data_IF_579103932893
#
_entry.id   IF_579103932893
#
_cell.length_a   1.000
_cell.length_b   1.000
_cell.length_c   1.000
_cell.angle_alpha   90.00
_cell.angle_beta   90.00
_cell.angle_gamma   90.00
#
_symmetry.space_group_name_H-M   'P 1'
#
loop_
_entity.id
_entity.type
_entity.pdbx_description
1 polymer ?
#
# COMPACT_ATOMS: atom_id res chain seq x y z
N UNK A 1 -21.50 -13.09 -23.09
CA UNK A 1 -22.02 -14.30 -23.75
C UNK A 1 -20.79 -15.25 -23.02
N UNK A 2 -19.68 -14.96 -22.80
CA UNK A 2 -18.93 -16.17 -21.95
C UNK A 2 -19.10 -15.54 -20.31
N UNK A 3 -19.24 -14.64 -19.77
CA UNK A 3 -19.38 -14.33 -18.41
C UNK A 3 -20.93 -15.01 -17.96
N UNK A 4 -21.97 -15.30 -19.12
CA UNK A 4 -23.06 -16.06 -18.70
C UNK A 4 -22.85 -17.16 -18.69
N UNK A 5 -21.89 -17.67 -19.32
CA UNK A 5 -21.39 -19.47 -19.67
C UNK A 5 -20.27 -19.79 -18.23
N UNK A 6 -20.07 -18.44 -17.80
CA UNK A 6 -19.05 -18.79 -16.46
C UNK A 6 -19.36 -18.61 -15.14
N UNK A 7 -20.20 -17.90 -15.36
CA UNK A 7 -20.43 -17.54 -13.68
C UNK A 7 -19.65 -16.82 -13.07
N UNK A 8 -18.60 -16.26 -14.18
CA UNK A 8 -17.31 -14.98 -13.27
C UNK A 8 -17.48 -14.46 -14.19
N UNK A 9 -17.06 -13.07 -13.72
CA UNK A 9 -17.14 -12.04 -14.66
C UNK A 9 -15.60 -11.12 -14.61
N UNK A 10 -15.19 -10.44 -15.58
CA UNK A 10 -14.06 -10.38 -15.68
C UNK A 10 -13.34 -9.30 -14.71
N UNK A 11 -14.34 -8.58 -13.75
CA UNK A 11 -14.07 -8.53 -12.74
C UNK A 11 -13.07 -9.09 -11.82
N UNK A 12 -14.21 -10.06 -11.43
CA UNK A 12 -13.82 -11.48 -10.40
C UNK A 12 -12.37 -12.04 -11.02
N UNK A 13 -12.39 -11.98 -12.30
CA UNK A 13 -11.25 -13.15 -12.70
C UNK A 13 -9.78 -11.94 -12.42
N UNK A 14 -10.30 -10.79 -12.92
CA UNK A 14 -9.05 -9.77 -12.88
C UNK A 14 -8.38 -10.06 -11.14
N UNK A 15 -9.82 -9.52 -10.03
CA UNK A 15 -9.54 -9.55 -8.62
C UNK A 15 -9.07 -10.96 -8.14
N UNK A 16 -9.10 -11.84 -8.63
CA UNK A 16 -8.36 -12.99 -8.25
C UNK A 16 -6.97 -12.96 -8.78
N UNK A 17 -6.30 -12.86 -9.71
CA UNK A 17 -5.24 -12.88 -10.18
C UNK A 17 -4.42 -11.63 -9.77
N UNK A 18 -5.17 -10.52 -9.36
CA UNK A 18 -4.38 -9.75 -8.51
C UNK A 18 -3.57 -10.29 -6.96
N UNK A 19 -4.87 -11.14 -6.10
CA UNK A 19 -4.65 -11.63 -5.08
C UNK A 19 -3.49 -12.40 -5.47
N UNK A 20 -3.33 -13.43 -6.54
CA UNK A 20 -2.50 -14.38 -6.26
C UNK A 20 -1.38 -13.73 -6.40
N UNK A 21 -0.76 -12.33 -7.01
CA UNK A 21 0.30 -11.44 -7.16
C UNK A 21 0.60 -11.21 -5.89
N UNK A 22 -0.31 -10.79 -5.13
CA UNK A 22 -0.27 -9.70 -3.83
C UNK A 22 0.11 -11.11 -2.95
N UNK A 23 -0.77 -12.05 -2.95
CA UNK A 23 0.16 -13.50 -1.84
C UNK A 23 1.64 -13.86 -2.31
N UNK A 24 2.14 -13.79 -3.21
CA UNK A 24 3.40 -14.13 -3.99
C UNK A 24 4.45 -13.05 -3.63
N UNK A 25 3.90 -11.62 -3.72
CA UNK A 25 4.33 -10.39 -3.17
C UNK A 25 5.15 -10.82 -1.63
N UNK A 26 4.10 -11.01 -0.91
CA UNK A 26 4.22 -11.50 0.55
C UNK A 26 4.91 -12.29 0.74
N UNK A 27 5.09 -13.74 0.46
CA UNK A 27 6.08 -14.64 0.08
C UNK A 27 7.14 -14.27 -0.25
N UNK A 28 7.92 -13.32 -1.57
CA UNK A 28 8.78 -12.59 -1.63
C UNK A 28 9.65 -11.84 -0.58
N UNK A 29 8.49 -11.35 0.32
CA UNK A 29 8.98 -10.17 1.49
C UNK A 29 9.38 -11.08 3.00
N UNK A 30 8.58 -11.85 2.65
CA UNK A 30 9.34 -12.81 3.98
C UNK A 30 10.63 -13.39 3.77
N UNK A 31 10.53 -14.24 2.41
CA UNK A 31 12.45 -15.00 1.93
C UNK A 31 13.03 -13.80 2.22
N UNK A 32 13.04 -12.27 1.43
CA UNK A 32 13.76 -11.55 1.33
C UNK A 32 14.01 -10.99 2.86
N UNK A 33 13.49 -11.07 3.85
CA UNK A 33 13.22 -10.68 5.05
C UNK A 33 14.70 -11.58 5.73
N UNK A 34 14.26 -13.16 5.27
CA UNK A 34 14.88 -14.69 5.82
C UNK A 34 16.37 -14.23 5.42
N UNK A 35 16.51 -13.42 4.60
CA UNK A 35 18.06 -13.17 3.68
C UNK A 35 18.31 -14.32 2.81
N UNK A 36 17.11 -14.59 2.26
CA UNK A 36 17.12 -16.33 1.40
C UNK A 36 16.92 -15.29 0.01
N UNK A 37 18.09 -14.84 -0.58
CA UNK A 37 18.24 -14.52 -2.17
C UNK A 37 17.60 -14.89 -3.11
N UNK A 38 18.05 -16.37 -3.18
CA UNK A 38 17.44 -17.16 -4.49
C UNK A 38 15.95 -17.65 -4.20
N UNK A 39 15.33 -17.63 -2.98
CA UNK A 39 14.38 -17.91 -3.00
C UNK A 39 13.57 -16.90 -3.17
N UNK A 40 13.86 -15.20 -2.91
CA UNK A 40 13.13 -14.04 -2.99
C UNK A 40 13.60 -13.87 -4.73
N UNK A 41 14.55 -13.99 -4.82
CA UNK A 41 14.55 -13.48 -6.56
C UNK A 41 13.51 -14.75 -7.37
N UNK A 42 13.66 -16.02 -6.95
CA UNK A 42 12.76 -16.82 -7.97
C UNK A 42 11.23 -16.44 -7.80
N UNK A 43 10.52 -16.18 -6.53
CA UNK A 43 9.77 -16.07 -6.36
C UNK A 43 8.90 -14.53 -6.48
N UNK A 44 10.24 -12.92 -6.32
CA UNK A 44 9.70 -12.19 -7.15
C UNK A 44 9.71 -12.39 -8.66
N UNK A 45 10.18 -13.36 -9.22
CA UNK A 45 10.30 -13.18 -10.86
C UNK A 45 8.96 -13.52 -11.21
N UNK A 46 8.18 -14.69 -10.59
CA UNK A 46 7.11 -15.44 -10.55
C UNK A 46 5.94 -14.39 -10.35
N UNK A 47 6.25 -13.17 -9.52
CA UNK A 47 5.45 -12.29 -9.28
C UNK A 47 5.36 -11.25 -11.13
N UNK A 48 6.24 -11.02 -11.46
CA UNK A 48 6.50 -10.18 -12.26
C UNK A 48 5.96 -10.88 -13.83
N UNK A 49 6.15 -11.90 -14.20
CA UNK A 49 5.26 -12.69 -15.02
C UNK A 49 4.16 -12.50 -15.01
N UNK A 50 3.38 -12.33 -13.81
CA UNK A 50 2.20 -12.77 -13.59
C UNK A 50 1.35 -11.37 -13.59
N UNK A 51 2.33 -10.54 -13.12
CA UNK A 51 2.06 -9.07 -13.35
C UNK A 51 2.00 -8.27 -14.62
N UNK A 52 2.92 -8.87 -15.41
CA UNK A 52 2.79 -8.40 -17.20
C UNK A 52 1.75 -8.77 -17.74
N UNK A 53 1.41 -10.23 -17.96
CA UNK A 53 0.63 -10.69 -18.24
C UNK A 53 -0.94 -9.87 -17.72
N UNK A 54 -1.01 -10.06 -16.74
CA UNK A 54 -2.31 -8.96 -15.99
C UNK A 54 -2.13 -7.81 -16.58
N UNK A 55 -1.10 -6.82 -16.11
CA UNK A 55 -0.93 -5.17 -16.74
C UNK A 55 -1.50 -5.16 -17.87
N UNK A 56 -1.06 -5.85 -19.24
CA UNK A 56 -1.61 -6.41 -20.00
C UNK A 56 -2.84 -6.57 -20.48
N UNK A 57 -3.49 -7.39 -19.48
CA UNK A 57 -5.05 -7.28 -19.74
C UNK A 57 -5.72 -6.45 -19.37
N UNK A 58 -5.59 -5.89 -18.49
CA UNK A 58 -6.04 -4.61 -18.14
C UNK A 58 -5.83 -3.36 -18.36
N UNK A 59 -4.76 -3.45 -19.55
CA UNK A 59 -4.50 -2.01 -19.73
C UNK A 59 -5.62 -1.91 -21.38
N UNK A 60 -5.33 -3.35 -22.00
CA UNK A 60 -6.32 -3.60 -23.61
C UNK A 60 -7.44 -3.47 -23.43
N UNK A 61 -8.28 -4.00 -21.88
CA UNK A 61 -9.55 -4.04 -22.11
C UNK A 61 -9.97 -3.86 -20.31
N UNK A 62 -9.67 -2.74 -20.03
CA UNK A 62 -9.89 -2.58 -18.10
C UNK A 62 -11.18 -2.94 -17.80
N UNK A 63 -11.41 -3.57 -16.84
CA UNK A 63 -12.46 -4.20 -16.38
C UNK A 63 -13.66 -2.65 -15.36
N UNK A 64 -14.75 -3.36 -15.24
CA UNK A 64 -15.42 -2.29 -14.86
C UNK A 64 -15.93 -1.31 -15.35
N UNK A 65 -15.76 -0.06 -14.27
CA UNK A 65 -15.51 1.54 -14.37
C UNK A 65 -14.19 2.26 -14.57
N UNK A 66 -13.13 0.88 -14.54
CA UNK A 66 -12.04 1.65 -14.12
C UNK A 66 -11.33 2.15 -15.05
N UNK A 67 -11.25 2.30 -16.60
CA UNK A 67 -10.59 3.45 -17.62
C UNK A 67 -11.41 4.46 -17.13
N UNK A 68 -11.97 4.86 -16.39
CA UNK A 68 -13.05 6.24 -16.88
C UNK A 68 -12.31 6.96 -15.32
N UNK A 69 -11.54 5.95 -14.37
CA UNK A 69 -11.23 6.94 -13.16
C UNK A 69 -9.78 7.29 -13.44
N UNK A 70 -9.73 8.61 -12.57
CA UNK A 70 -8.66 9.43 -12.09
C UNK A 70 -7.34 8.25 -11.42
N UNK A 71 -6.04 8.39 -12.55
CA UNK A 71 -4.81 8.25 -11.89
C UNK A 71 -4.97 6.47 -12.54
N UNK A 72 -6.13 5.40 -12.83
CA UNK A 72 -6.16 4.35 -13.11
C UNK A 72 -4.58 3.68 -13.73
N UNK A 73 -4.34 4.30 -14.75
CA UNK A 73 -2.98 4.08 -15.52
C UNK A 73 -1.70 3.87 -14.78
N UNK A 74 -2.14 5.26 -14.19
CA UNK A 74 -0.51 6.06 -13.53
C UNK A 74 -0.34 4.82 -12.21
N UNK A 75 -1.57 4.09 -11.68
CA UNK A 75 -1.35 3.11 -10.65
C UNK A 75 -0.51 2.01 -11.02
N UNK A 76 -1.39 1.41 -12.54
CA UNK A 76 -0.58 0.32 -13.16
C UNK A 76 0.99 0.68 -13.61
N UNK A 77 1.55 1.62 -14.30
CA UNK A 77 2.79 2.06 -14.02
C UNK A 77 3.63 1.92 -12.68
N UNK A 78 3.21 2.99 -11.77
CA UNK A 78 3.92 2.74 -10.50
C UNK A 78 4.02 1.53 -9.92
N UNK A 79 3.01 0.48 -10.19
CA UNK A 79 3.32 -1.06 -9.58
C UNK A 79 4.68 -1.42 -10.60
N UNK A 80 4.41 -1.32 -12.08
CA UNK A 80 5.42 -1.85 -12.95
C UNK A 80 6.61 -1.58 -12.84
N UNK A 81 6.91 0.27 -12.27
CA UNK A 81 8.05 0.63 -11.94
C UNK A 81 8.55 0.07 -10.45
N UNK A 82 8.02 -0.37 -9.94
CA UNK A 82 8.41 -0.70 -8.03
C UNK A 82 8.66 -2.23 -8.55
N UNK A 83 7.89 -2.77 -8.75
CA UNK A 83 8.49 -4.54 -9.46
C UNK A 83 9.51 -4.60 -9.91
N UNK A 84 9.96 -3.94 -11.05
CA UNK A 84 10.81 -3.59 -11.71
C UNK A 84 12.55 -3.32 -10.93
N UNK A 85 12.38 -2.15 -9.82
CA UNK A 85 13.43 -1.98 -9.15
C UNK A 85 13.49 -2.60 -8.21
N UNK A 86 12.33 -3.46 -7.20
CA UNK A 86 12.87 -4.25 -6.77
C UNK A 86 13.59 -5.84 -7.03
N UNK A 87 13.21 -5.95 -8.43
CA UNK A 87 14.20 -6.84 -9.25
C UNK A 87 15.71 -6.45 -9.13
N UNK A 88 16.31 -5.53 -9.29
CA UNK A 88 17.37 -4.70 -9.51
C UNK A 88 17.85 -5.22 -8.23
N UNK A 89 17.28 -3.95 -7.25
CA UNK A 89 17.51 -4.53 -5.83
C UNK A 89 17.87 -5.94 -5.49
N UNK A 90 17.03 -7.25 -5.81
CA UNK A 90 17.20 -8.81 -4.89
C UNK A 90 18.28 -8.91 -5.73
N UNK A 91 19.13 -8.64 -7.13
CA UNK A 91 19.97 -9.36 -7.95
C UNK A 91 21.33 -8.56 -7.55
N UNK A 92 21.31 -7.51 -6.90
CA UNK A 92 22.32 -6.58 -6.52
C UNK A 92 22.42 -7.17 -4.98
N UNK A 93 21.73 -8.23 -4.79
CA UNK A 93 21.83 -8.79 -3.25
C UNK A 93 21.13 -7.49 -2.38
N UNK A 94 20.78 -6.87 -2.39
CA UNK A 94 20.48 -5.10 -1.57
C UNK A 94 19.05 -5.75 -0.76
N UNK A 95 18.91 -6.82 -0.13
CA UNK A 95 17.56 -6.97 0.57
C UNK A 95 16.64 -6.15 1.56
N UNK A 96 17.60 -5.29 1.81
CA UNK A 96 16.95 -3.97 2.74
C UNK A 96 16.34 -3.31 2.37
N UNK A 97 15.12 -3.32 3.03
CA UNK A 97 13.74 -2.45 2.87
C UNK A 97 13.06 -3.31 1.66
N UNK A 98 13.24 -4.37 0.97
CA UNK A 98 12.91 -5.04 0.21
C UNK A 98 11.44 -5.21 0.52
N UNK A 99 11.33 -5.71 1.77
CA UNK A 99 9.70 -5.98 2.69
C UNK A 99 8.70 -5.00 2.05
N UNK A 100 9.14 -3.68 2.26
CA UNK A 100 8.73 -2.56 2.92
C UNK A 100 8.20 -1.75 1.54
N UNK A 101 9.07 -2.00 0.54
CA UNK A 101 8.59 -1.50 -0.73
C UNK A 101 7.62 -2.53 -1.67
N UNK A 102 7.94 -4.28 -1.18
CA UNK A 102 6.64 -4.92 -1.54
C UNK A 102 5.26 -4.38 -0.65
N UNK A 103 5.11 -4.26 0.41
CA UNK A 103 3.98 -3.49 1.04
C UNK A 103 3.03 -2.50 0.32
N UNK A 104 4.36 -1.41 -0.41
CA UNK A 104 3.24 -0.51 -1.10
C UNK A 104 3.13 -1.00 -1.91
N UNK A 105 3.58 -2.34 -2.70
CA UNK A 105 3.63 -2.80 -3.96
C UNK A 105 1.65 -3.37 -3.96
N UNK A 106 1.66 -4.25 -2.64
CA UNK A 106 0.25 -4.87 -2.40
C UNK A 106 -0.62 -3.37 -1.95
N UNK A 107 -0.58 -2.80 -1.34
CA UNK A 107 -1.25 -1.30 -1.33
C UNK A 107 -1.71 -0.99 -2.69
N UNK A 108 -0.53 -0.89 -3.54
CA UNK A 108 -1.17 -0.25 -4.68
C UNK A 108 -2.02 -1.18 -5.82
N UNK A 109 -1.67 -2.43 -5.64
CA UNK A 109 -2.21 -3.57 -6.29
C UNK A 109 -3.70 -3.46 -5.50
N UNK A 110 -4.23 -3.33 -4.20
CA UNK A 110 -5.43 -3.44 -3.35
C UNK A 110 -6.43 -2.22 -3.75
N UNK A 111 -5.51 -1.38 -4.09
CA UNK A 111 -6.16 0.00 -4.79
C UNK A 111 -6.68 -0.04 -5.94
N UNK A 112 -5.69 -0.80 -6.72
CA UNK A 112 -6.28 -0.99 -7.95
C UNK A 112 -7.67 -1.66 -8.35
N UNK A 113 -7.39 -2.97 -7.41
CA UNK A 113 -8.84 -3.53 -7.12
C UNK A 113 -9.83 -3.05 -6.73
N UNK A 114 -9.73 -2.31 -5.62
CA UNK A 114 -11.09 -1.46 -5.22
C UNK A 114 -11.45 -0.08 -6.07
N UNK A 115 -10.64 0.32 -7.37
CA UNK A 115 -10.77 1.04 -7.99
C UNK A 115 -11.55 0.06 -9.21
N UNK A 116 -11.34 -1.04 -9.61
CA UNK A 116 -12.07 -2.42 -10.66
C UNK A 116 -13.30 -2.44 -10.20
N UNK A 117 -13.51 -2.64 -8.81
CA UNK A 117 -14.55 -2.74 -8.00
C UNK A 117 -15.71 -1.56 -7.83
N UNK A 118 -14.86 -0.28 -8.35
CA UNK A 118 -16.31 0.28 -7.50
C UNK A 118 -16.11 1.37 -6.39
N UNK A 119 -14.95 0.98 -5.45
CA UNK A 119 -15.17 0.77 -4.01
C UNK A 119 -14.78 2.12 -4.07
N UNK A 120 -14.99 2.82 -3.51
CA UNK A 120 -14.44 4.33 -2.74
C UNK A 120 -13.79 4.38 -2.17
N UNK A 121 -14.41 3.84 -1.04
CA UNK A 121 -14.13 4.78 0.05
C UNK A 121 -13.37 3.16 0.58
N UNK A 122 -13.24 2.13 0.03
CA UNK A 122 -12.20 1.37 -0.08
C UNK A 122 -10.75 1.96 -0.90
N UNK A 123 -10.94 2.69 -2.09
CA UNK A 123 -9.86 3.58 -2.74
C UNK A 123 -9.48 4.61 -2.09
N UNK A 124 -9.70 5.47 -1.22
CA UNK A 124 -9.65 6.63 -0.44
C UNK A 124 -9.00 6.28 0.44
N UNK A 125 -9.21 5.30 1.44
CA UNK A 125 -8.72 4.42 2.71
C UNK A 125 -7.09 4.12 2.22
N UNK A 126 -7.09 3.52 1.28
CA UNK A 126 -5.57 3.20 0.49
C UNK A 126 -5.35 3.85 -0.13
N UNK A 127 -5.86 4.95 -0.44
CA UNK A 127 -4.49 6.20 -0.98
C UNK A 127 -4.08 6.56 0.08
N UNK A 128 -4.75 6.79 0.99
CA UNK A 128 -4.08 7.67 2.30
C UNK A 128 -3.18 6.75 3.28
N UNK A 129 -3.29 5.43 3.13
CA UNK A 129 -3.01 4.38 3.43
C UNK A 129 -1.08 4.26 2.66
N UNK A 130 -1.35 4.68 1.54
CA UNK A 130 0.07 5.01 0.76
C UNK A 130 0.65 5.89 0.70
N UNK A 131 0.20 7.26 1.65
CA UNK A 131 0.71 8.29 2.12
C UNK A 131 1.58 7.77 3.62
N UNK A 132 0.32 7.22 4.49
CA UNK A 132 1.48 6.47 5.60
C UNK A 132 2.99 6.03 5.29
N UNK A 133 2.66 4.85 4.53
CA UNK A 133 3.63 4.37 4.02
C UNK A 133 4.85 4.90 3.10
N UNK A 134 4.75 5.82 2.74
CA UNK A 134 5.33 7.00 1.82
C UNK A 134 6.04 7.36 2.93
N UNK A 135 5.57 7.98 3.41
CA UNK A 135 6.23 8.73 5.10
C UNK A 135 7.70 7.78 5.98
N UNK A 136 7.11 6.73 5.58
CA UNK A 136 8.32 5.77 6.27
C UNK A 136 9.94 6.78 6.94
N UNK A 137 10.45 6.59 7.71
CA UNK A 137 11.65 7.49 7.68
C UNK A 137 12.52 6.72 7.70
N UNK A 138 13.17 6.51 6.48
CA UNK A 138 14.13 6.19 5.70
C UNK A 138 15.99 6.83 5.78
N UNK A 139 16.63 6.43 6.59
CA UNK A 139 18.09 7.03 7.09
C UNK A 139 19.17 6.96 5.82
N UNK A 140 19.12 6.73 4.67
CA UNK A 140 19.50 7.25 3.76
C UNK A 140 18.52 8.35 3.03
N UNK A 141 17.70 8.18 3.30
CA UNK A 141 17.04 9.61 2.55
C UNK A 141 16.50 10.84 3.73
N UNK A 142 17.30 10.95 4.48
CA UNK A 142 16.81 11.64 5.68
C UNK A 142 16.46 12.89 5.38
N UNK A 143 17.00 14.09 4.70
CA UNK A 143 16.33 15.43 4.40
C UNK A 143 14.87 15.19 3.49
N UNK A 144 15.00 14.29 2.50
CA UNK A 144 13.85 14.04 1.28
C UNK A 144 12.36 13.30 2.87
N UNK A 145 12.66 12.55 3.42
CA UNK A 145 11.94 12.00 4.84
C UNK A 145 11.67 12.90 5.55
N UNK A 146 12.42 13.65 5.98
CA UNK A 146 12.28 14.89 7.35
C UNK A 146 10.93 16.39 6.13
N UNK A 147 11.85 16.03 4.87
CA UNK A 147 10.68 17.55 4.61
C UNK A 147 9.00 16.87 4.33
N UNK A 148 9.01 15.37 3.60
CA UNK A 148 7.94 14.66 3.43
C UNK A 148 7.22 14.67 4.97
N UNK A 149 8.01 14.49 5.73
CA UNK A 149 7.01 14.20 7.03
C UNK A 149 6.87 15.56 7.80
N UNK A 150 7.26 16.45 7.98
CA UNK A 150 6.94 17.75 8.26
C UNK A 150 5.79 18.75 7.61
N UNK A 151 5.76 18.92 5.63
CA UNK A 151 4.22 18.93 5.34
C UNK A 151 3.50 18.18 5.43
N UNK A 152 3.47 16.50 5.54
CA UNK A 152 2.71 16.10 5.37
C UNK A 152 1.35 16.84 6.48
N UNK A 153 -0.02 16.57 6.12
CA UNK A 153 -1.55 17.49 6.80
C UNK A 153 -1.66 15.60 7.00
N UNK A 154 -1.46 14.94 7.86
CA UNK A 154 -1.87 13.24 8.27
C UNK A 154 -3.57 13.84 8.47
N UNK A 155 -3.50 14.64 9.83
CA UNK A 155 -4.79 14.69 10.25
C UNK A 155 -5.91 15.80 10.05
N UNK A 156 -5.57 16.46 8.95
CA UNK A 156 -6.51 16.92 7.67
C UNK A 156 -7.13 15.85 6.93
N UNK A 157 -5.70 14.95 6.03
CA UNK A 157 -5.91 13.62 5.24
C UNK A 157 -7.15 12.64 5.99
N UNK A 158 -6.33 12.55 7.37
CA UNK A 158 -7.67 11.70 7.89
C UNK A 158 -8.81 11.92 8.06
N UNK A 159 -9.72 13.32 8.37
CA UNK A 159 -10.57 14.05 8.47
C UNK A 159 -11.44 13.63 7.55
N UNK A 160 -11.03 13.56 6.02
CA UNK A 160 -11.56 14.02 4.87
C UNK A 160 -11.66 12.25 4.36
N UNK A 161 -11.17 11.64 5.22
CA UNK A 161 -11.65 9.97 4.78
C UNK A 161 -13.04 9.65 5.56
N UNK A 162 -13.43 10.74 6.22
CA UNK A 162 -14.82 10.74 6.87
C UNK A 162 -15.69 9.41 7.58
N UNK A 163 -14.38 8.89 7.72
CA UNK A 163 -14.31 7.57 8.49
C UNK A 163 -15.66 7.60 9.85
N UNK A 164 -16.71 7.11 9.66
CA UNK A 164 -17.77 6.64 10.44
C UNK A 164 -17.93 5.07 10.72
N UNK A 165 -18.17 4.97 12.22
CA UNK A 165 -18.32 3.92 12.75
C UNK A 165 -19.28 3.47 14.32
N UNK A 166 -18.02 2.42 15.01
CA UNK A 166 -18.39 2.62 16.56
C UNK A 166 -17.62 3.34 17.07
N UNK A 167 -17.70 3.77 18.71
CA UNK A 167 -17.29 3.91 19.04
C UNK A 167 -15.31 3.87 19.47
N UNK A 168 -15.59 2.66 19.15
CA UNK A 168 -13.92 2.13 18.54
C UNK A 168 -13.14 2.75 17.77
N UNK A 169 -13.78 3.34 16.55
CA UNK A 169 -13.25 3.57 15.17
C UNK A 169 -13.07 5.24 15.48
N UNK A 170 -14.22 6.24 16.17
CA UNK A 170 -13.97 7.31 16.91
C UNK A 170 -12.93 7.34 17.56
N UNK A 171 -12.68 6.52 18.61
CA UNK A 171 -11.53 6.47 19.55
C UNK A 171 -10.29 6.49 19.00
N UNK A 172 -10.36 5.38 18.11
CA UNK A 172 -9.06 4.90 17.15
C UNK A 172 -8.22 6.54 16.33
N UNK A 173 -9.44 6.90 15.84
CA UNK A 173 -9.14 8.32 15.31
C UNK A 173 -8.65 9.47 15.60
N UNK A 174 -9.30 9.55 16.54
CA UNK A 174 -8.62 10.55 17.86
C UNK A 174 -6.87 10.01 18.29
N UNK A 175 -6.98 9.18 18.41
CA UNK A 175 -5.63 8.57 18.55
C UNK A 175 -4.63 8.81 17.58
N UNK A 176 -4.90 8.28 16.46
CA UNK A 176 -4.16 8.85 15.12
C UNK A 176 -3.82 9.89 15.16
N UNK A 177 -5.00 10.82 14.98
CA UNK A 177 -4.45 12.42 14.69
C UNK A 177 -3.57 13.01 16.16
N UNK A 178 -3.63 12.61 17.23
CA UNK A 178 -2.59 12.84 18.04
C UNK A 178 -1.12 12.11 18.23
N UNK A 179 -0.97 11.48 17.34
CA UNK A 179 -0.18 10.37 17.08
C UNK A 179 1.05 11.01 16.11
N UNK A 180 -0.25 11.46 14.79
CA UNK A 180 0.63 12.70 13.67
C UNK A 180 1.07 13.58 14.00
N UNK A 181 0.48 14.28 14.79
CA UNK A 181 0.73 16.28 15.42
C UNK A 181 2.33 15.34 16.26
N UNK A 182 2.02 14.55 17.00
CA UNK A 182 3.61 13.88 17.84
C UNK A 182 4.39 13.94 16.87
N UNK A 183 4.78 13.10 15.89
CA UNK A 183 5.42 12.57 15.18
C UNK A 183 5.79 13.88 14.31
N UNK A 184 5.02 14.84 13.81
CA UNK A 184 5.57 16.11 13.39
C UNK A 184 6.69 16.59 14.16
N UNK A 185 6.11 16.75 15.48
CA UNK A 185 6.86 17.69 16.33
C UNK A 185 8.37 16.56 16.95
N UNK A 186 8.30 15.26 16.78
CA UNK A 186 9.44 14.62 16.91
C UNK A 186 10.41 15.03 16.09
N UNK A 187 10.02 15.16 14.58
CA UNK A 187 10.80 15.39 13.29
C UNK A 187 11.22 16.57 12.99
N UNK A 188 10.81 17.92 13.89
CA UNK A 188 11.30 19.16 13.97
C UNK A 188 12.58 19.48 14.44
N UNK A 189 12.48 18.30 15.93
CA UNK A 189 14.01 18.14 16.12
C UNK A 189 14.92 17.75 16.11
N UNK A 190 14.73 16.74 14.31
CA UNK A 190 15.60 16.06 14.18
C UNK A 190 16.15 16.75 13.20
N UNK A 191 17.90 16.54 13.42
CA UNK A 191 19.50 17.43 12.62
C UNK A 191 19.51 16.71 11.61
N UNK A 192 19.99 15.41 11.71
CA UNK A 192 21.50 14.75 11.22
C UNK A 192 20.87 13.18 10.26
N UNK A 193 20.41 12.52 11.56
CA UNK A 193 19.29 11.79 11.26
C UNK A 193 17.72 11.36 12.31
N UNK A 194 16.99 10.35 11.84
CA UNK A 194 16.01 10.50 12.55
C UNK A 194 16.49 9.75 13.97
N UNK A 195 15.85 10.36 15.14
CA UNK A 195 16.09 10.16 16.20
C UNK A 195 14.82 8.59 17.08
N UNK A 196 15.61 8.36 18.02
CA UNK A 196 14.56 7.05 18.30
C UNK A 196 13.07 7.58 18.77
N UNK A 197 12.25 8.76 19.12
CA UNK A 197 11.36 9.22 19.41
C UNK A 197 10.74 9.09 18.11
N UNK A 198 11.35 9.81 16.85
CA UNK A 198 10.72 9.82 15.74
C UNK A 198 10.34 8.86 14.81
N UNK A 199 11.46 7.59 14.92
CA UNK A 199 11.61 6.39 14.53
C UNK A 199 10.35 5.46 15.31
N UNK A 200 10.04 5.50 16.48
CA UNK A 200 9.05 5.15 17.62
C UNK A 200 7.33 5.71 17.35
N UNK A 201 7.46 7.07 16.94
CA UNK A 201 6.43 7.85 16.49
C UNK A 201 6.10 7.21 15.52
N UNK A 202 6.36 6.87 14.41
CA UNK A 202 5.97 6.49 12.93
C UNK A 202 5.48 5.15 12.99
N UNK A 203 6.37 3.88 13.64
CA UNK A 203 5.69 2.84 14.27
C UNK A 203 4.75 2.95 14.79
N UNK A 204 4.04 3.76 15.99
CA UNK A 204 3.18 3.53 16.88
C UNK A 204 1.48 3.93 15.96
N UNK A 205 2.15 5.27 15.51
CA UNK A 205 1.49 5.87 14.04
C UNK A 205 0.52 4.76 13.36
N UNK A 206 2.11 3.82 12.60
CA UNK A 206 1.52 3.01 11.42
C UNK A 206 0.40 1.45 12.04
N UNK A 207 1.32 1.18 13.22
CA UNK A 207 0.72 -0.08 14.37
C UNK A 207 -1.08 0.14 14.35
N UNK A 208 -1.07 1.47 14.68
CA UNK A 208 -2.62 2.21 15.07
C UNK A 208 -3.31 2.30 13.68
N UNK A 209 -2.50 2.14 12.76
CA UNK A 209 -3.22 2.41 11.47
C UNK A 209 -3.61 1.43 11.06
N UNK A 210 -2.80 0.41 11.08
CA UNK A 210 -3.27 -0.66 10.72
C UNK A 210 -4.05 -1.51 11.97
N UNK A 211 -4.30 -1.49 12.83
CA UNK A 211 -5.34 -1.54 13.96
C UNK A 211 -6.23 -1.12 13.30
N UNK A 212 -7.00 0.43 13.17
CA UNK A 212 -7.75 0.68 12.25
C UNK A 212 -8.43 -0.30 11.25
N UNK A 213 -7.47 -0.19 10.30
CA UNK A 213 -8.05 -1.00 9.12
C UNK A 213 -8.11 -2.38 9.18
N UNK A 214 -8.04 -2.82 10.67
CA UNK A 214 -8.84 -4.58 10.95
C UNK A 214 -10.32 -4.31 11.48
N UNK A 215 -10.02 -3.22 11.92
CA UNK A 215 -11.58 -3.00 12.74
C UNK A 215 -12.42 -2.30 11.79
N UNK A 216 -11.95 -1.54 10.85
CA UNK A 216 -12.75 -1.32 9.68
C UNK A 216 -13.40 -2.14 8.99
N UNK A 217 -12.78 -3.13 8.68
CA UNK A 217 -13.02 -4.94 7.92
C UNK A 217 -13.91 -5.44 8.40
N UNK A 218 -13.71 -5.31 9.93
CA UNK A 218 -14.81 -6.45 10.95
C UNK A 218 -15.83 -5.55 11.07
N UNK A 219 -15.95 -4.79 10.89
CA UNK A 219 -17.25 -3.48 11.04
C UNK A 219 -17.88 -3.66 9.71
N UNK A 220 -17.10 -4.03 8.75
CA UNK A 220 -17.59 -4.37 7.21
C UNK A 220 -17.68 -2.69 6.44
N UNK A 221 -17.43 -1.39 7.11
CA UNK A 221 -16.84 -0.31 6.52
C UNK A 221 -17.08 -0.24 5.31
N UNK A 222 -15.85 -1.38 4.09
CA UNK A 222 -15.94 -0.99 2.68
C UNK A 222 -17.13 -2.06 2.27
N UNK A 223 -17.95 -2.45 2.94
CA UNK A 223 -19.22 -3.21 2.03
C UNK A 223 -20.23 -2.29 1.87
N UNK A 224 -20.36 -1.36 2.11
CA UNK A 224 -21.92 -0.53 1.99
C UNK A 224 -21.22 0.61 1.49
#
# INVERSE_FOLDING_TARGET
MLELLTGSSSQESVNAKLLIISSKMQVTAATAQAFNHAAAEKMHHEVMESWLYVASQITTNPPGQASGKSGFNSIIVEISRELGNIRQQIARRELEDVHDRLEVCVTRMSLLAAMIDGNHRMSDFLRFELVVLGLRPVARLFEQGREALLTSDLPTMLADLQLTGSQLVIDKIAVLRDLAVALRNSVQSDQKRFATATLTGYLLLYHEFAALKKLLLAEKYFQS
#
